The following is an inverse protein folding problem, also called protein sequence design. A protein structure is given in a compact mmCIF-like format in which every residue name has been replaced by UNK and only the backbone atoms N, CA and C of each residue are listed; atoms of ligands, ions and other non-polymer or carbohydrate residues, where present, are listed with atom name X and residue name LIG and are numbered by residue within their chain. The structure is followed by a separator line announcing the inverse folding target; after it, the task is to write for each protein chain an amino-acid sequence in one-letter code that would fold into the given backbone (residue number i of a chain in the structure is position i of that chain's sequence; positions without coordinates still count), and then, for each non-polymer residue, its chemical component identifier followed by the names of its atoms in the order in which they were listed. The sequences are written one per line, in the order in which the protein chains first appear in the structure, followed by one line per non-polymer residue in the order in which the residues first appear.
data_IF_735917766847
#
_entry.id   IF_735917766847
#
_cell.length_a   1.000
_cell.length_b   1.000
_cell.length_c   1.000
_cell.angle_alpha   90.00
_cell.angle_beta   90.00
_cell.angle_gamma   90.00
#
_symmetry.space_group_name_H-M   'P 1'
#
loop_
_entity.id
_entity.type
_entity.pdbx_description
1 polymer ?
#
# COMPACT_ATOMS: atom_id res chain seq x y z
N UNK A 1 -38.93 -29.72 -3.29
CA UNK A 1 -37.99 -28.44 -2.93
C UNK A 1 -37.45 -27.69 -4.07
N UNK A 2 -37.48 -26.42 -3.45
CA UNK A 2 -37.11 -25.35 -4.24
C UNK A 2 -36.17 -24.38 -3.32
N UNK A 3 -35.10 -24.61 -3.99
CA UNK A 3 -34.08 -23.93 -2.53
C UNK A 3 -33.65 -22.60 -3.12
N UNK A 4 -34.74 -21.45 -2.59
CA UNK A 4 -34.12 -19.94 -2.74
C UNK A 4 -32.98 -19.30 -2.33
N UNK A 5 -32.22 -19.10 -3.57
CA UNK A 5 -30.85 -18.79 -3.48
C UNK A 5 -30.97 -16.90 -2.97
N UNK A 6 -31.35 -16.51 -2.03
CA UNK A 6 -30.74 -14.90 -1.87
C UNK A 6 -30.21 -14.41 -2.14
N UNK A 7 -29.99 -13.66 -3.70
CA UNK A 7 -29.20 -12.75 -4.41
C UNK A 7 -29.08 -11.46 -3.11
N UNK A 8 -27.80 -11.36 -3.01
CA UNK A 8 -27.05 -10.26 -2.72
C UNK A 8 -27.09 -9.37 -3.20
N UNK A 9 -27.91 -8.58 -2.74
CA UNK A 9 -27.89 -7.02 -3.14
C UNK A 9 -27.14 -6.05 -3.48
N UNK A 10 -26.42 -5.66 -3.85
CA UNK A 10 -25.36 -5.00 -4.02
C UNK A 10 -24.94 -3.41 -3.25
N UNK A 11 -26.28 -2.54 -3.12
CA UNK A 11 -26.58 -1.91 -2.40
C UNK A 11 -26.17 -1.23 -0.94
N UNK A 12 -26.22 -2.80 -0.40
CA UNK A 12 -25.96 -2.93 1.54
C UNK A 12 -24.73 -2.56 1.65
N UNK A 13 -23.78 -2.55 0.67
CA UNK A 13 -22.14 -2.81 1.15
C UNK A 13 -21.62 -1.24 1.05
N UNK A 14 -22.85 -0.32 0.26
CA UNK A 14 -22.20 0.89 0.22
C UNK A 14 -22.26 1.96 1.22
N UNK A 15 -23.65 1.19 1.69
CA UNK A 15 -24.20 2.24 3.13
C UNK A 15 -23.05 1.85 4.06
N UNK A 16 -22.11 0.53 4.40
CA UNK A 16 -21.31 -0.12 5.41
C UNK A 16 -19.76 0.94 5.23
N UNK A 17 -19.44 1.29 3.82
CA UNK A 17 -18.45 2.01 3.33
C UNK A 17 -18.28 3.61 3.90
N UNK A 18 -19.33 4.16 3.91
CA UNK A 18 -19.64 5.48 3.99
C UNK A 18 -19.58 5.75 5.74
N UNK A 19 -20.00 4.84 6.63
CA UNK A 19 -20.03 4.68 8.34
C UNK A 19 -18.54 4.77 8.53
N UNK A 20 -17.80 4.31 7.85
CA UNK A 20 -16.28 4.04 8.60
C UNK A 20 -15.19 5.21 8.10
N UNK A 21 -15.88 5.72 7.07
CA UNK A 21 -14.83 7.12 6.67
C UNK A 21 -15.37 8.45 7.75
N UNK A 22 -16.64 8.62 8.40
CA UNK A 22 -17.15 9.11 9.13
C UNK A 22 -16.33 9.43 10.12
N UNK A 23 -15.80 7.93 10.85
CA UNK A 23 -14.94 7.85 12.34
C UNK A 23 -13.79 8.20 12.11
N UNK A 24 -12.99 7.95 11.27
CA UNK A 24 -11.64 8.20 10.91
C UNK A 24 -11.27 9.75 10.86
N UNK A 25 -12.56 10.59 10.15
CA UNK A 25 -12.09 11.89 10.55
C UNK A 25 -12.33 12.92 12.13
N UNK A 26 -12.86 12.19 12.97
CA UNK A 26 -12.57 12.87 13.96
C UNK A 26 -11.80 12.43 14.96
N UNK A 27 -10.62 11.79 14.67
CA UNK A 27 -9.69 11.67 15.35
C UNK A 27 -8.23 12.71 15.65
N UNK A 28 -8.42 13.30 14.47
CA UNK A 28 -7.61 14.31 14.13
C UNK A 28 -7.84 15.55 14.67
N UNK A 29 -8.26 15.93 15.75
CA UNK A 29 -8.89 17.36 16.06
C UNK A 29 -8.41 17.26 17.48
N UNK A 30 -7.66 17.14 18.46
CA UNK A 30 -7.44 16.97 19.71
C UNK A 30 -5.89 16.66 20.15
N UNK A 31 -4.78 17.84 20.00
CA UNK A 31 -3.99 17.89 20.05
C UNK A 31 -3.12 19.28 19.54
N UNK A 32 -3.16 20.29 20.30
CA UNK A 32 -2.60 21.42 20.73
C UNK A 32 -3.82 22.28 21.71
N UNK A 33 -3.64 22.60 22.91
CA UNK A 33 -3.75 23.29 23.88
C UNK A 33 -2.96 23.38 25.00
N UNK A 34 -1.85 23.48 25.04
CA UNK A 34 -1.47 23.80 26.34
C UNK A 34 -0.45 25.23 26.50
N UNK A 35 -0.72 25.94 27.26
CA UNK A 35 -0.35 27.02 27.89
C UNK A 35 1.04 27.35 27.54
N UNK A 36 1.19 29.07 27.38
CA UNK A 36 1.91 29.77 28.33
C UNK A 36 1.89 31.24 28.09
N UNK A 37 1.49 32.10 28.36
CA UNK A 37 1.70 33.52 29.02
C UNK A 37 3.07 33.54 29.36
N UNK A 38 3.69 34.65 29.15
CA UNK A 38 4.37 35.41 29.86
C UNK A 38 5.43 36.45 29.22
N UNK A 39 5.06 37.74 29.66
CA UNK A 39 5.62 38.51 30.04
C UNK A 39 6.22 40.28 28.75
N UNK A 40 5.31 41.22 28.64
CA UNK A 40 5.87 42.23 28.58
C UNK A 40 6.95 42.81 29.00
N UNK A 41 7.91 42.35 27.43
CA UNK A 41 9.50 43.32 27.90
C UNK A 41 9.40 44.20 26.60
N UNK A 42 9.45 45.70 26.99
CA UNK A 42 10.11 46.91 25.97
C UNK A 42 11.36 46.80 26.20
N UNK A 43 11.66 46.31 24.98
CA UNK A 43 13.28 46.23 24.18
C UNK A 43 13.54 47.23 23.60
N UNK A 44 14.42 47.94 23.42
CA UNK A 44 14.32 49.51 22.26
C UNK A 44 14.35 48.56 20.96
N UNK A 45 13.96 49.52 19.46
CA UNK A 45 14.48 49.08 18.60
C UNK A 45 15.90 49.08 18.19
N UNK A 46 16.50 47.80 17.81
CA UNK A 46 18.09 48.35 16.95
C UNK A 46 17.56 48.23 15.52
N UNK A 47 18.00 49.48 15.25
CA UNK A 47 17.85 50.00 14.08
C UNK A 47 19.34 49.11 12.80
N UNK A 48 19.19 48.25 13.04
CA UNK A 48 20.64 47.29 12.10
C UNK A 48 19.78 46.11 11.01
N UNK A 49 19.81 46.62 9.77
CA UNK A 49 20.20 45.64 8.68
C UNK A 49 19.31 44.71 8.34
N UNK A 50 18.50 44.56 7.67
CA UNK A 50 17.91 44.12 6.29
C UNK A 50 19.13 43.35 6.00
N UNK A 51 19.29 42.28 6.32
CA UNK A 51 20.29 41.19 5.17
C UNK A 51 20.70 40.16 6.04
N UNK A 52 20.14 39.34 6.93
CA UNK A 52 20.48 37.73 6.99
C UNK A 52 19.54 36.66 7.64
N UNK A 53 18.10 37.32 7.10
CA UNK A 53 17.01 36.44 7.01
C UNK A 53 16.62 35.22 6.38
N UNK A 54 17.65 35.58 4.80
CA UNK A 54 16.90 34.56 3.68
C UNK A 54 17.49 33.22 3.53
N UNK A 55 18.99 32.61 4.25
CA UNK A 55 19.51 31.62 3.51
C UNK A 55 19.20 30.36 4.97
N UNK A 56 18.47 30.94 5.92
CA UNK A 56 18.57 29.49 6.88
C UNK A 56 16.87 28.49 6.20
N UNK A 57 15.81 29.57 5.47
CA UNK A 57 14.75 28.69 5.34
C UNK A 57 14.75 27.91 4.09
N UNK A 58 15.77 27.80 3.11
CA UNK A 58 16.01 26.74 1.91
C UNK A 58 16.19 25.38 2.29
N UNK A 59 16.41 25.31 3.49
CA UNK A 59 17.37 23.99 3.26
C UNK A 59 16.09 22.66 3.90
N UNK A 60 15.01 22.94 4.91
CA UNK A 60 14.17 22.15 5.09
C UNK A 60 13.02 21.51 3.75
N UNK A 61 13.16 22.03 2.90
CA UNK A 61 12.24 21.57 1.74
C UNK A 61 12.89 20.27 1.26
N UNK A 62 13.60 19.47 1.19
CA UNK A 62 14.51 18.88 -0.03
C UNK A 62 14.90 17.37 1.08
N UNK A 63 13.93 17.14 2.32
CA UNK A 63 13.70 15.57 3.53
C UNK A 63 12.30 14.89 2.70
N UNK A 64 12.87 14.21 1.42
CA UNK A 64 12.06 12.86 1.47
C UNK A 64 10.61 12.62 0.61
N UNK A 65 10.03 13.48 -0.04
CA UNK A 65 9.04 12.53 -0.80
C UNK A 65 10.21 11.07 -2.05
N UNK A 66 10.39 10.77 -1.20
CA UNK A 66 10.07 8.83 -1.47
C UNK A 66 8.74 8.50 -1.90
N UNK A 67 7.78 8.59 -3.12
CA UNK A 67 6.91 7.94 -3.39
C UNK A 67 7.01 6.71 -2.95
N UNK A 68 5.86 6.02 -2.17
CA UNK A 68 6.01 4.64 -1.79
C UNK A 68 6.13 3.50 -2.71
N UNK A 69 7.03 2.75 -2.80
CA UNK A 69 6.89 1.55 -3.82
C UNK A 69 5.69 0.82 -4.04
N UNK A 70 5.34 0.98 -5.51
CA UNK A 70 3.89 0.56 -5.56
C UNK A 70 4.05 -1.11 -5.72
N UNK A 71 3.31 -1.59 -4.89
CA UNK A 71 3.41 -3.55 -4.42
C UNK A 71 2.82 -3.91 -6.11
N UNK A 72 3.39 -4.86 -6.47
CA UNK A 72 3.15 -5.38 -7.66
C UNK A 72 3.41 -6.98 -7.67
N UNK A 73 2.04 -7.80 -7.83
CA UNK A 73 2.56 -8.91 -7.50
C UNK A 73 2.58 -9.70 -8.98
N UNK A 74 3.45 -10.83 -9.42
CA UNK A 74 3.22 -11.64 -10.53
C UNK A 74 2.51 -13.42 -9.93
N UNK A 75 2.16 -13.11 -10.65
CA UNK A 75 1.02 -15.10 -10.87
C UNK A 75 2.29 -16.20 -11.77
N UNK A 76 2.40 -17.03 -11.13
CA UNK A 76 3.08 -18.12 -11.65
C UNK A 76 2.34 -19.16 -11.54
N UNK A 77 2.23 -19.65 -12.83
CA UNK A 77 1.17 -21.82 -12.56
C UNK A 77 2.30 -22.47 -12.81
N UNK A 78 2.80 -23.68 -12.23
CA UNK A 78 3.33 -24.73 -12.48
C UNK A 78 2.32 -25.95 -12.91
N UNK A 79 2.34 -26.56 -14.08
CA UNK A 79 1.44 -27.53 -14.12
C UNK A 79 1.96 -28.97 -13.86
N UNK A 80 3.39 -28.82 -13.26
CA UNK A 80 3.98 -30.21 -12.80
C UNK A 80 4.76 -29.68 -11.56
N UNK A 81 3.57 -29.80 -10.21
CA UNK A 81 4.39 -29.84 -9.20
C UNK A 81 5.29 -30.40 -9.02
N UNK A 82 6.44 -30.99 -9.50
CA UNK A 82 7.51 -31.10 -9.34
C UNK A 82 8.80 -30.86 -10.44
N UNK A 83 8.56 -30.36 -10.92
CA UNK A 83 8.90 -29.28 -12.04
C UNK A 83 8.55 -27.65 -11.94
N UNK A 84 8.72 -27.01 -11.08
CA UNK A 84 9.14 -25.46 -10.90
C UNK A 84 10.16 -24.73 -11.88
N UNK A 85 10.61 -25.00 -12.98
CA UNK A 85 11.42 -24.96 -13.76
C UNK A 85 10.38 -24.39 -14.99
N UNK A 86 9.26 -25.17 -15.20
CA UNK A 86 8.15 -24.87 -16.16
C UNK A 86 7.13 -24.11 -15.63
N UNK A 87 6.76 -23.07 -16.15
CA UNK A 87 5.81 -22.25 -15.47
C UNK A 87 4.89 -21.46 -16.65
N UNK A 88 3.78 -21.41 -16.19
CA UNK A 88 3.42 -20.11 -17.15
C UNK A 88 2.95 -18.40 -16.56
N UNK A 89 3.06 -17.71 -16.83
CA UNK A 89 2.63 -16.35 -15.98
C UNK A 89 1.64 -15.76 -16.36
N UNK A 90 0.59 -16.13 -15.26
CA UNK A 90 -0.50 -15.47 -15.62
C UNK A 90 -1.07 -13.80 -15.25
N UNK A 91 0.42 -13.31 -15.24
CA UNK A 91 0.19 -11.40 -15.15
C UNK A 91 0.38 -10.94 -14.10
N UNK A 92 0.35 -9.62 -13.78
CA UNK A 92 0.67 -9.25 -13.10
C UNK A 92 -0.59 -8.26 -11.74
N UNK A 93 -0.83 -8.03 -10.99
CA UNK A 93 -1.84 -7.78 -9.87
C UNK A 93 -1.34 -6.66 -9.07
N UNK A 94 -2.44 -5.93 -8.60
CA UNK A 94 -2.01 -4.14 -7.16
C UNK A 94 -2.00 -5.24 -6.08
N UNK A 95 -2.46 -6.18 -6.10
CA UNK A 95 -2.69 -7.20 -4.72
C UNK A 95 -2.41 -8.97 -4.68
N UNK A 96 -2.28 -9.16 -3.05
CA UNK A 96 -1.52 -10.39 -3.51
C UNK A 96 -3.03 -11.29 -3.32
N UNK A 97 -4.25 -10.83 -2.91
CA UNK A 97 -5.11 -11.76 -3.23
C UNK A 97 -5.79 -11.61 -4.39
N UNK A 98 -5.94 -10.95 -5.21
CA UNK A 98 -6.11 -10.67 -6.80
C UNK A 98 -5.32 -11.83 -7.56
N UNK A 99 -4.18 -12.03 -7.09
CA UNK A 99 -2.64 -12.86 -7.63
C UNK A 99 -3.33 -13.95 -7.43
N UNK A 100 -3.23 -14.43 -6.58
CA UNK A 100 -4.11 -15.46 -6.05
C UNK A 100 -5.52 -16.14 -6.37
N UNK A 101 -6.25 -15.34 -6.62
CA UNK A 101 -7.77 -16.11 -6.89
C UNK A 101 -7.24 -16.23 -8.70
N UNK A 102 -6.40 -15.59 -9.33
CA UNK A 102 -6.42 -15.59 -10.58
C UNK A 102 -5.27 -17.03 -11.13
N UNK A 103 -4.27 -17.05 -9.75
CA UNK A 103 -4.14 -18.02 -10.09
C UNK A 103 -4.27 -19.62 -9.76
N UNK A 104 -5.19 -19.57 -9.20
CA UNK A 104 -6.04 -20.77 -8.45
C UNK A 104 -7.23 -21.00 -9.28
N UNK A 105 -7.15 -20.06 -10.21
CA UNK A 105 -8.42 -20.44 -11.53
C UNK A 105 -7.92 -20.95 -12.54
N UNK A 106 -6.29 -20.60 -12.49
CA UNK A 106 -5.79 -21.29 -14.18
C UNK A 106 -4.97 -22.60 -13.89
N UNK A 107 -4.27 -22.85 -12.26
CA UNK A 107 -3.83 -23.97 -11.94
C UNK A 107 -4.47 -25.25 -12.05
N UNK A 108 -5.93 -25.09 -11.57
CA UNK A 108 -7.03 -26.44 -11.51
C UNK A 108 -6.68 -26.59 -10.26
N UNK A 109 -7.01 -28.77 -10.03
CA UNK A 109 -7.02 -29.02 -9.06
C UNK A 109 -5.37 -29.77 -8.90
N UNK A 110 -4.46 -29.84 -9.83
CA UNK A 110 -3.65 -30.54 -9.82
C UNK A 110 -1.64 -29.71 -10.19
N UNK A 111 -1.93 -28.58 -10.26
CA UNK A 111 -1.04 -27.44 -10.68
C UNK A 111 -0.71 -26.79 -8.94
N UNK A 112 0.64 -26.58 -9.33
CA UNK A 112 1.14 -25.56 -7.97
C UNK A 112 1.09 -24.16 -8.51
N UNK A 113 1.33 -23.46 -7.41
CA UNK A 113 1.11 -21.94 -7.91
C UNK A 113 1.81 -21.06 -6.78
N UNK A 114 2.21 -19.74 -6.98
CA UNK A 114 2.65 -18.87 -6.55
C UNK A 114 2.71 -16.97 -7.39
N UNK A 115 3.11 -16.66 -6.25
CA UNK A 115 2.71 -15.16 -6.46
C UNK A 115 3.79 -14.41 -5.89
N UNK A 116 4.48 -13.77 -6.55
CA UNK A 116 5.88 -12.96 -5.96
C UNK A 116 5.15 -11.57 -6.13
N UNK A 117 5.88 -11.28 -4.86
CA UNK A 117 5.73 -9.32 -4.70
C UNK A 117 7.19 -8.85 -5.24
N UNK A 118 6.88 -7.90 -6.37
CA UNK A 118 8.08 -7.28 -7.04
C UNK A 118 8.92 -7.94 -7.40
N UNK A 119 8.79 -8.56 -8.20
CA UNK A 119 9.71 -9.52 -9.02
C UNK A 119 10.77 -8.69 -10.16
N UNK A 120 12.25 -9.00 -10.08
CA UNK A 120 12.72 -9.07 -11.02
C UNK A 120 13.85 -9.90 -12.19
N UNK A 121 13.99 -9.78 -13.07
CA UNK A 121 14.88 -10.51 -13.64
C UNK A 121 16.29 -10.73 -13.88
N UNK A 122 17.13 -11.43 -13.23
CA UNK A 122 18.73 -11.24 -12.76
C UNK A 122 18.92 -12.57 -13.74
N UNK A 123 18.41 -12.35 -15.14
CA UNK A 123 18.84 -13.39 -16.10
C UNK A 123 18.24 -14.70 -16.28
N UNK A 124 18.34 -15.66 -16.02
CA UNK A 124 17.76 -17.09 -15.87
C UNK A 124 16.72 -17.53 -14.71
N UNK A 125 16.90 -16.45 -13.80
CA UNK A 125 15.74 -16.41 -12.72
C UNK A 125 14.86 -15.23 -12.43
N UNK A 126 13.99 -15.36 -12.00
CA UNK A 126 13.15 -14.08 -11.14
C UNK A 126 13.67 -13.86 -9.69
N UNK A 127 14.12 -13.04 -8.79
CA UNK A 127 13.85 -12.48 -7.59
C UNK A 127 12.82 -11.85 -7.57
N UNK A 128 11.78 -12.45 -6.48
CA UNK A 128 10.92 -11.50 -6.16
C UNK A 128 10.88 -11.56 -3.80
N UNK A 129 10.69 -10.19 -3.77
CA UNK A 129 11.12 -9.88 -2.62
C UNK A 129 9.93 -10.36 -1.72
N UNK A 130 9.00 -11.41 -1.69
CA UNK A 130 8.24 -12.42 -1.30
C UNK A 130 7.47 -13.02 -2.11
N UNK A 131 7.29 -14.39 -1.89
CA UNK A 131 7.10 -15.49 -2.51
C UNK A 131 5.42 -15.99 -1.99
N UNK A 132 4.31 -16.09 -1.68
CA UNK A 132 3.13 -16.97 -1.60
C UNK A 132 2.57 -17.91 -2.54
N UNK A 133 2.11 -19.46 -2.30
CA UNK A 133 1.84 -19.95 -2.74
C UNK A 133 1.80 -21.29 -2.36
N UNK A 134 1.10 -22.47 -3.12
CA UNK A 134 0.53 -23.55 -2.50
C UNK A 134 1.48 -24.73 -2.42
N UNK A 135 2.95 -24.51 -2.09
CA UNK A 135 4.12 -25.53 -2.82
C UNK A 135 5.18 -26.23 -1.58
N UNK A 136 3.49 -26.75 -0.04
CA UNK A 136 3.75 -27.97 0.48
C UNK A 136 2.32 -28.70 0.43
#
# INVERSE_FOLDING_TARGET
MREETKLFDADDMKHALLQLTVKIGTLAFAASASAQEFQSLSVARPTVSRMAGAALALIVLVVGCSEPEQEVWMGYVYPDRQDLTRHDVVGSFGSLNRCLDAVREQAGLAGAYECGLNCRDEGTINVCERTVGNER
#
